data_IF_503456411857
#
_entry.id   IF_503456411857
#
_cell.length_a   1.000
_cell.length_b   1.000
_cell.length_c   1.000
_cell.angle_alpha   90.00
_cell.angle_beta   90.00
_cell.angle_gamma   90.00
#
_symmetry.space_group_name_H-M   'P 1'
#
loop_
_entity.id
_entity.type
_entity.pdbx_description
1 polymer ?
#
# COMPACT_ATOMS: atom_id res chain seq x y z
N UNK A 1 17.41 -1.55 -10.03
CA UNK A 1 17.71 -2.40 -10.57
C UNK A 1 18.78 -2.96 -10.16
N UNK A 2 19.92 -2.74 -9.93
CA UNK A 2 20.90 -4.17 -9.52
C UNK A 2 20.51 -4.25 -8.13
N UNK A 3 20.33 -3.63 -6.96
CA UNK A 3 20.04 -3.97 -5.50
C UNK A 3 18.92 -4.55 -5.62
N UNK A 4 17.99 -4.34 -6.33
CA UNK A 4 16.83 -5.57 -6.41
C UNK A 4 17.36 -6.85 -6.96
N UNK A 5 18.18 -7.01 -8.00
CA UNK A 5 18.23 -8.16 -8.42
C UNK A 5 19.50 -8.87 -7.55
N UNK A 6 20.19 -8.26 -6.90
CA UNK A 6 21.07 -8.74 -5.93
C UNK A 6 20.18 -9.97 -4.90
N UNK A 7 19.06 -9.07 -4.38
CA UNK A 7 18.02 -9.43 -3.09
C UNK A 7 17.47 -10.80 -3.99
N UNK A 8 17.59 -11.09 -4.97
CA UNK A 8 16.74 -11.94 -6.08
C UNK A 8 15.36 -11.41 -6.38
N UNK A 9 15.22 -10.27 -6.36
CA UNK A 9 14.15 -9.48 -7.17
C UNK A 9 13.99 -9.87 -8.37
N UNK A 10 12.82 -10.25 -9.23
CA UNK A 10 12.89 -9.83 -10.24
C UNK A 10 12.55 -8.37 -10.80
N UNK A 11 13.31 -7.47 -11.41
CA UNK A 11 13.16 -6.56 -12.44
C UNK A 11 12.35 -6.33 -13.40
N UNK A 12 10.81 -6.26 -13.70
CA UNK A 12 10.66 -6.04 -15.02
C UNK A 12 11.17 -4.35 -15.38
N UNK A 13 11.96 -3.80 -16.21
CA UNK A 13 12.06 -2.83 -16.89
C UNK A 13 11.19 -2.26 -17.51
N UNK A 14 10.09 -1.47 -16.83
CA UNK A 14 9.36 0.07 -17.70
C UNK A 14 10.05 0.75 -18.69
N UNK A 15 9.21 1.60 -19.13
CA UNK A 15 9.60 2.30 -19.82
C UNK A 15 10.86 2.80 -19.33
N UNK A 16 12.13 3.09 -19.78
CA UNK A 16 12.78 3.96 -19.14
C UNK A 16 12.65 5.30 -19.41
N UNK A 17 12.47 6.21 -18.35
CA UNK A 17 11.99 7.47 -18.15
C UNK A 17 13.24 8.38 -18.78
N UNK A 18 13.59 9.25 -19.94
CA UNK A 18 14.63 9.87 -20.01
C UNK A 18 14.71 11.33 -19.68
N UNK A 19 13.47 11.61 -19.77
CA UNK A 19 12.77 13.44 -18.92
C UNK A 19 13.05 13.62 -17.82
N UNK A 20 13.02 12.61 -16.65
CA UNK A 20 12.90 12.96 -14.80
C UNK A 20 14.01 11.93 -14.59
N UNK A 21 14.59 12.28 -13.52
CA UNK A 21 15.33 11.34 -12.31
C UNK A 21 14.72 10.09 -11.86
N UNK A 22 15.36 9.34 -11.31
CA UNK A 22 14.90 8.17 -10.70
C UNK A 22 14.36 9.23 -9.19
N UNK A 23 13.24 8.50 -8.43
CA UNK A 23 12.74 9.03 -7.29
C UNK A 23 14.29 9.15 -6.34
N UNK A 24 14.34 9.99 -5.25
CA UNK A 24 14.85 10.06 -4.01
C UNK A 24 14.12 10.97 -2.74
N UNK A 25 14.50 10.56 -1.72
CA UNK A 25 13.79 10.75 -0.23
C UNK A 25 14.99 10.92 0.37
N UNK A 26 14.93 12.24 1.24
CA UNK A 26 16.02 12.82 2.20
C UNK A 26 15.13 12.58 3.54
N UNK A 27 15.67 11.43 4.20
CA UNK A 27 14.88 10.90 5.39
C UNK A 27 15.69 11.94 7.17
N UNK A 28 15.03 12.72 7.95
CA UNK A 28 15.69 13.15 8.99
C UNK A 28 15.13 12.35 10.15
N UNK A 29 15.62 11.39 10.73
CA UNK A 29 15.22 10.40 11.81
C UNK A 29 15.38 11.50 13.35
N UNK A 30 14.83 11.68 14.41
CA UNK A 30 14.73 12.03 15.85
C UNK A 30 15.11 11.01 16.57
N UNK A 31 15.93 11.33 17.71
CA UNK A 31 16.27 10.56 18.67
C UNK A 31 15.19 9.64 18.96
N UNK A 32 13.79 10.19 18.99
CA UNK A 32 12.91 9.34 19.28
C UNK A 32 12.32 8.41 18.42
N UNK A 33 13.11 8.06 17.78
CA UNK A 33 12.53 7.27 16.18
C UNK A 33 11.37 8.07 15.10
N UNK A 34 10.71 9.03 15.57
CA UNK A 34 10.27 10.16 14.82
C UNK A 34 11.05 10.13 13.46
N UNK A 35 10.24 10.04 11.98
CA UNK A 35 11.21 11.07 11.04
C UNK A 35 10.08 11.64 10.03
N UNK A 36 10.77 12.52 9.56
CA UNK A 36 10.55 13.75 8.04
C UNK A 36 10.99 13.20 7.01
N UNK A 37 10.36 12.59 6.36
CA UNK A 37 10.60 12.57 4.55
C UNK A 37 10.01 13.84 3.69
N UNK A 38 11.46 13.86 3.00
CA UNK A 38 11.37 14.88 1.97
C UNK A 38 11.59 14.02 0.68
N UNK A 39 10.56 13.90 -0.02
CA UNK A 39 10.45 12.67 -1.59
C UNK A 39 10.02 13.77 -2.35
N UNK A 40 10.71 13.46 -3.48
CA UNK A 40 11.01 13.57 -4.83
C UNK A 40 10.73 12.19 -5.43
N UNK A 41 9.35 11.79 -6.06
CA UNK A 41 8.89 10.89 -6.40
C UNK A 41 9.56 10.62 -8.30
N UNK A 42 10.12 11.86 -8.30
CA UNK A 42 10.87 11.54 -9.84
C UNK A 42 10.01 10.67 -10.87
N UNK A 43 10.69 9.86 -12.05
CA UNK A 43 10.18 8.97 -12.74
C UNK A 43 8.66 8.24 -12.29
N UNK A 44 8.67 7.93 -11.03
CA UNK A 44 7.99 6.89 -10.48
C UNK A 44 6.79 7.49 -10.70
N UNK A 45 6.24 9.21 -10.68
CA UNK A 45 5.12 9.89 -11.07
C UNK A 45 4.59 9.75 -12.35
N UNK A 46 5.05 9.53 -13.16
CA UNK A 46 4.96 9.70 -14.70
C UNK A 46 4.23 8.24 -15.09
N UNK A 47 4.04 6.98 -14.07
CA UNK A 47 3.39 5.90 -14.10
C UNK A 47 1.93 5.85 -15.19
N UNK A 48 2.31 5.01 -15.86
CA UNK A 48 0.62 4.89 -16.88
C UNK A 48 0.25 3.30 -17.06
N UNK A 49 -1.03 3.59 -17.66
CA UNK A 49 -1.66 2.64 -17.77
C UNK A 49 -0.69 1.41 -18.91
N UNK A 50 0.00 1.98 -19.60
CA UNK A 50 0.87 1.39 -20.79
C UNK A 50 2.37 0.79 -20.18
N UNK A 51 3.03 1.22 -19.01
CA UNK A 51 3.90 0.33 -18.22
C UNK A 51 3.26 -0.80 -17.27
N UNK A 52 1.93 -0.90 -17.25
CA UNK A 52 1.43 -1.86 -16.75
C UNK A 52 1.96 -3.24 -17.64
N UNK A 53 2.86 -4.73 -17.21
CA UNK A 53 2.58 -5.67 -18.01
C UNK A 53 1.91 -6.79 -17.57
N UNK A 54 0.98 -6.82 -18.44
CA UNK A 54 0.13 -7.80 -18.39
C UNK A 54 0.55 -9.16 -17.88
N UNK A 55 1.77 -9.58 -18.68
CA UNK A 55 2.16 -11.06 -18.08
C UNK A 55 2.76 -10.88 -16.88
N UNK A 56 3.26 -10.05 -16.37
CA UNK A 56 3.74 -9.86 -14.48
C UNK A 56 2.87 -9.94 -14.10
N UNK A 57 2.07 -9.41 -14.41
CA UNK A 57 0.40 -9.31 -13.52
C UNK A 57 -0.01 -10.30 -13.01
N UNK A 58 -0.20 -10.99 -14.25
CA UNK A 58 -1.16 -12.30 -14.43
C UNK A 58 -0.32 -13.59 -13.68
N UNK A 59 0.71 -13.19 -13.93
CA UNK A 59 1.81 -14.43 -13.10
C UNK A 59 2.47 -14.42 -11.45
N UNK A 60 2.04 -13.05 -10.93
CA UNK A 60 2.03 -12.81 -9.73
C UNK A 60 1.11 -13.26 -8.88
N UNK A 61 0.89 -14.23 -7.73
CA UNK A 61 -0.18 -14.28 -6.75
C UNK A 61 -0.77 -13.38 -6.40
N UNK A 62 -0.38 -11.96 -5.65
CA UNK A 62 -1.10 -10.62 -6.11
C UNK A 62 -0.15 -9.99 -6.66
N UNK A 63 -1.21 -8.52 -6.60
CA UNK A 63 -0.19 -7.50 -7.04
C UNK A 63 -0.39 -6.56 -6.09
N UNK A 64 0.92 -5.65 -5.61
CA UNK A 64 0.58 -4.76 -4.26
C UNK A 64 0.77 -3.05 -5.40
N UNK A 65 -0.21 -2.52 -5.06
CA UNK A 65 -0.46 -1.25 -5.44
C UNK A 65 -0.27 -0.03 -3.86
N UNK A 66 0.86 1.26 -4.58
CA UNK A 66 0.94 1.75 -3.81
C UNK A 66 0.59 2.81 -3.73
N UNK A 67 -0.21 3.64 -2.87
CA UNK A 67 -1.46 4.90 -2.97
C UNK A 67 -0.40 5.97 -3.22
N UNK A 68 0.99 6.28 -2.85
CA UNK A 68 1.72 7.51 -2.87
C UNK A 68 1.42 8.15 -4.54
N UNK A 69 1.22 7.09 -5.44
CA UNK A 69 1.21 7.03 -6.87
C UNK A 69 -0.16 7.61 -7.33
N UNK A 70 -1.02 7.85 -6.35
CA UNK A 70 -2.78 8.57 -6.90
C UNK A 70 -2.77 9.76 -7.35
N UNK A 71 -1.50 10.68 -6.76
CA UNK A 71 -1.59 12.00 -7.03
C UNK A 71 -1.98 12.77 -8.59
N UNK A 72 -1.69 11.86 -9.49
CA UNK A 72 -1.82 11.50 -10.58
C UNK A 72 -2.66 10.89 -11.32
N UNK A 73 -3.90 10.90 -12.38
CA UNK A 73 -4.94 10.71 -12.99
C UNK A 73 -4.23 8.97 -14.01
N UNK A 74 -3.22 9.58 -14.76
CA UNK A 74 -2.62 8.72 -15.32
C UNK A 74 -2.06 7.25 -13.96
N UNK A 75 -1.60 7.69 -13.26
CA UNK A 75 -0.95 6.42 -12.20
C UNK A 75 -3.02 5.65 -11.36
N UNK A 76 -4.01 6.55 -11.20
CA UNK A 76 -4.98 6.23 -11.04
C UNK A 76 -5.68 5.00 -12.32
N UNK A 77 -5.29 5.46 -13.00
CA UNK A 77 -6.06 4.16 -14.72
C UNK A 77 -4.65 3.24 -14.44
N UNK A 78 -3.48 3.22 -14.39
CA UNK A 78 -2.85 2.03 -13.97
C UNK A 78 -2.83 1.20 -13.43
N UNK A 79 -3.37 1.71 -12.07
CA UNK A 79 -4.02 0.59 -11.21
C UNK A 79 -5.43 0.02 -11.67
N UNK A 80 -6.12 1.01 -12.16
CA UNK A 80 -7.30 0.24 -12.55
C UNK A 80 -6.90 -1.07 -13.74
N UNK A 81 -6.19 -1.03 -14.53
CA UNK A 81 -5.75 -1.51 -15.66
C UNK A 81 -5.00 -2.59 -14.63
N UNK A 82 -4.00 -2.71 -13.81
CA UNK A 82 -3.50 -3.59 -13.14
C UNK A 82 -4.78 -4.50 -12.19
N UNK A 83 -5.45 -3.40 -11.57
CA UNK A 83 -6.45 -4.60 -10.75
C UNK A 83 -7.09 -5.84 -12.07
N UNK A 84 -7.95 -4.93 -13.21
CA UNK A 84 -7.96 -5.87 -14.09
C UNK A 84 -7.77 -7.04 -14.80
N UNK A 85 -6.47 -6.53 -14.85
CA UNK A 85 -5.76 -7.76 -15.50
C UNK A 85 -5.41 -8.86 -14.79
N UNK A 86 -5.02 -8.56 -13.50
CA UNK A 86 -4.94 -9.45 -11.73
C UNK A 86 -6.48 -10.48 -12.16
N UNK A 87 -7.54 -9.66 -11.49
CA UNK A 87 -8.64 -10.10 -11.70
C UNK A 87 -9.00 -11.22 -13.07
N UNK A 88 -8.60 -10.56 -13.99
CA UNK A 88 -8.88 -11.52 -15.14
C UNK A 88 -8.21 -13.26 -14.83
N UNK A 89 -7.34 -13.11 -14.56
CA UNK A 89 -6.12 -13.94 -14.07
C UNK A 89 -6.59 -14.92 -12.87
N UNK A 90 -7.62 -14.16 -12.39
CA UNK A 90 -8.03 -15.01 -10.82
C UNK A 90 -7.03 -14.97 -9.49
N UNK A 91 -6.12 -13.46 -10.02
CA UNK A 91 -5.06 -13.22 -8.70
C UNK A 91 -5.81 -12.35 -8.47
N UNK A 92 -5.33 -12.01 -6.90
CA UNK A 92 -5.48 -10.54 -5.83
C UNK A 92 -4.72 -9.49 -6.27
N UNK A 93 -5.70 -8.30 -5.75
CA UNK A 93 -4.91 -7.11 -5.66
C UNK A 93 -4.79 -6.56 -4.29
N UNK A 94 -3.91 -5.92 -3.92
CA UNK A 94 -3.38 -5.78 -2.36
C UNK A 94 -3.20 -4.39 -3.09
N UNK A 95 -3.76 -3.24 -1.43
CA UNK A 95 -3.22 -1.85 -1.98
C UNK A 95 -3.08 -1.49 -0.15
N UNK A 96 -1.83 -0.08 -0.35
CA UNK A 96 -1.51 0.75 0.85
C UNK A 96 -2.48 1.75 1.38
N UNK A 97 -2.67 2.39 1.69
CA UNK A 97 -3.19 4.06 1.80
C UNK A 97 -2.15 4.92 2.06
N UNK A 98 -1.18 4.16 2.26
CA UNK A 98 0.51 4.65 2.57
C UNK A 98 0.55 5.90 2.85
N UNK A 99 -0.52 6.89 3.46
CA UNK A 99 -0.53 8.14 4.29
C UNK A 99 -2.10 8.96 4.38
N UNK A 100 -2.10 9.06 5.21
CA UNK A 100 -3.45 9.95 5.67
C UNK A 100 -3.46 11.32 4.71
N UNK A 101 -2.78 12.55 4.48
CA UNK A 101 -2.89 13.46 3.62
C UNK A 101 -2.80 13.03 1.95
N UNK A 102 -2.78 11.69 1.59
CA UNK A 102 -2.87 11.23 0.57
C UNK A 102 -4.46 10.71 0.14
N UNK A 103 -5.00 10.21 1.33
CA UNK A 103 -6.17 10.05 1.61
C UNK A 103 -7.10 11.09 1.40
N UNK A 104 -6.80 11.77 2.76
CA UNK A 104 -7.26 13.22 2.65
C UNK A 104 -7.44 13.93 1.03
N UNK A 105 -6.27 14.01 0.03
CA UNK A 105 -6.74 14.58 -1.19
C UNK A 105 -7.72 13.72 -2.65
N UNK A 106 -7.70 12.28 -1.86
CA UNK A 106 -7.91 11.73 -3.11
C UNK A 106 -9.22 10.36 -2.69
N UNK A 107 -9.75 10.85 -1.27
CA UNK A 107 -10.73 10.16 -1.04
C UNK A 107 -12.02 9.03 -1.21
N UNK A 108 -12.39 10.19 -2.42
CA UNK A 108 -13.76 9.35 -2.77
C UNK A 108 -13.32 8.24 -4.36
N UNK A 109 -11.43 8.37 -4.84
CA UNK A 109 -10.98 7.76 -5.20
C UNK A 109 -11.00 6.23 -4.83
N UNK A 110 -9.77 6.69 -3.58
CA UNK A 110 -9.26 5.84 -2.95
C UNK A 110 -10.84 4.61 -2.07
N UNK A 111 -11.56 5.22 -1.85
CA UNK A 111 -13.11 4.56 -1.33
C UNK A 111 -13.66 3.32 -2.48
N UNK A 112 -13.56 4.52 -4.00
CA UNK A 112 -14.18 3.79 -5.12
C UNK A 112 -13.34 2.37 -5.42
N UNK A 113 -11.54 2.56 -5.41
CA UNK A 113 -10.59 1.55 -5.44
C UNK A 113 -11.30 0.33 -4.54
N UNK A 114 -11.04 0.93 -3.24
CA UNK A 114 -11.09 -0.23 -1.87
C UNK A 114 -12.21 -1.06 -2.11
N UNK A 115 -13.64 -0.30 -2.62
CA UNK A 115 -14.50 -1.38 -2.78
C UNK A 115 -15.06 -2.16 -4.25
N UNK A 116 -13.95 -1.88 -5.51
CA UNK A 116 -14.72 -2.54 -6.19
C UNK A 116 -13.55 -3.24 -7.42
N UNK A 117 -12.20 -2.95 -6.67
CA UNK A 117 -10.80 -3.07 -7.57
C UNK A 117 -9.96 -4.00 -6.09
N UNK A 118 -10.24 -4.17 -5.01
CA UNK A 118 -9.18 -3.83 -3.97
C UNK A 118 -9.45 -5.23 -3.17
N UNK A 119 -8.97 -6.34 -2.91
CA UNK A 119 -9.15 -8.00 -2.52
C UNK A 119 -7.95 -7.56 -1.02
N UNK A 120 -7.24 -7.15 -0.80
CA UNK A 120 -6.46 -7.07 0.64
C UNK A 120 -6.42 -5.57 0.53
N UNK A 121 -6.49 -5.17 1.82
CA UNK A 121 -6.25 -3.38 2.38
C UNK A 121 -5.30 -3.39 3.37
N UNK A 122 -4.39 -2.37 3.14
CA UNK A 122 -3.02 -2.52 4.45
C UNK A 122 -3.60 -0.60 4.71
N UNK A 123 -3.62 -0.80 6.25
CA UNK A 123 -3.28 0.56 6.37
C UNK A 123 -3.38 0.90 7.77
N UNK A 124 -2.71 2.06 8.24
CA UNK A 124 -2.42 2.44 9.65
C UNK A 124 -4.28 3.03 10.37
N UNK A 125 -4.03 3.11 11.64
CA UNK A 125 -5.39 3.71 12.46
C UNK A 125 -5.84 4.89 11.78
N UNK A 126 -4.44 5.59 11.09
CA UNK A 126 -5.22 7.16 11.15
C UNK A 126 -5.14 7.08 9.53
N UNK A 127 -4.71 6.79 8.81
CA UNK A 127 -5.28 6.53 7.58
C UNK A 127 -6.75 5.97 7.53
N UNK A 128 -7.04 5.03 7.73
CA UNK A 128 -8.13 4.36 7.48
C UNK A 128 -9.49 5.29 8.47
N UNK A 129 -9.14 5.86 9.53
CA UNK A 129 -10.14 6.98 9.90
C UNK A 129 -9.86 7.63 8.87
N UNK A 130 -9.28 8.67 8.60
CA UNK A 130 -9.52 9.29 7.26
C UNK A 130 -10.27 8.96 6.34
N UNK A 131 -9.78 7.72 5.72
CA UNK A 131 -10.67 7.25 4.68
C UNK A 131 -12.38 7.12 5.05
N UNK A 132 -12.48 6.60 5.95
CA UNK A 132 -14.12 6.89 6.29
C UNK A 132 -14.13 8.41 7.25
N UNK A 133 -13.74 8.95 7.31
CA UNK A 133 -14.27 10.19 8.05
C UNK A 133 -14.62 9.92 9.27
N UNK A 134 -13.84 9.13 10.13
CA UNK A 134 -14.70 9.06 11.53
C UNK A 134 -13.24 8.86 12.71
N UNK A 135 -13.84 9.28 14.25
CA UNK A 135 -13.07 9.23 15.04
C UNK A 135 -12.59 7.72 15.79
N UNK A 136 -13.37 6.84 16.05
CA UNK A 136 -13.08 5.71 16.03
C UNK A 136 -12.65 4.84 15.11
N UNK A 137 -11.40 4.18 15.61
CA UNK A 137 -11.09 3.09 14.35
C UNK A 137 -12.23 1.80 14.72
N UNK A 138 -12.97 1.80 15.40
CA UNK A 138 -14.03 0.86 15.40
C UNK A 138 -15.43 1.10 14.51
N UNK A 139 -15.36 2.47 14.36
CA UNK A 139 -16.70 2.67 13.35
C UNK A 139 -16.03 2.73 11.86
N UNK A 140 -14.03 2.91 11.82
CA UNK A 140 -13.81 2.47 10.27
C UNK A 140 -14.06 0.90 10.15
N UNK A 141 -13.36 0.19 11.07
CA UNK A 141 -13.23 -1.16 10.62
C UNK A 141 -14.96 -1.62 10.94
N UNK A 142 -15.91 -0.94 11.17
CA UNK A 142 -17.04 -1.73 10.88
C UNK A 142 -17.61 -1.13 9.39
N UNK A 143 -17.30 -0.07 8.97
CA UNK A 143 -17.50 0.45 7.18
C UNK A 143 -16.33 -0.56 6.80
N UNK A 144 -15.08 -0.55 6.95
CA UNK A 144 -14.12 -1.24 6.02
C UNK A 144 -14.59 -3.07 5.75
N UNK A 145 -14.83 -3.47 6.81
CA UNK A 145 -16.02 -5.10 6.85
C UNK A 145 -16.94 -5.02 5.20
N UNK A 146 -17.81 -3.68 5.07
CA UNK A 146 -18.59 -3.75 3.88
C UNK A 146 -18.22 -4.09 2.52
N UNK A 147 -16.93 -3.35 2.60
CA UNK A 147 -16.05 -2.67 1.17
C UNK A 147 -14.82 -3.20 0.84
N UNK A 148 -14.35 -4.25 1.82
CA UNK A 148 -12.89 -5.07 1.82
C UNK A 148 -13.23 -6.53 2.42
N UNK A 149 -12.74 -7.93 1.42
CA UNK A 149 -12.48 -9.21 2.32
C UNK A 149 -11.76 -9.51 3.13
N UNK A 150 -10.60 -8.65 2.79
CA UNK A 150 -9.06 -9.06 3.43
C UNK A 150 -8.78 -7.39 4.27
N UNK A 151 -8.62 -7.00 5.39
CA UNK A 151 -7.76 -5.93 5.21
C UNK A 151 -6.43 -6.24 6.54
N UNK A 152 -5.61 -5.53 6.51
CA UNK A 152 -4.80 -5.47 8.25
C UNK A 152 -4.57 -3.90 8.14
N UNK A 153 -5.23 -3.33 9.23
CA UNK A 153 -5.04 -2.38 9.75
C UNK A 153 -3.96 -2.00 11.27
N UNK A 154 -2.50 -1.57 10.86
CA UNK A 154 -1.59 -1.62 12.18
C UNK A 154 -2.19 -0.17 12.76
N UNK A 155 -1.74 -0.73 14.06
CA UNK A 155 -2.31 0.32 15.38
C UNK A 155 -0.85 0.59 16.12
N UNK A 156 -0.02 0.42 15.80
CA UNK A 156 1.50 1.18 16.14
C UNK A 156 1.65 -0.29 17.66
N UNK A 157 2.30 0.52 18.74
CA UNK A 157 2.55 -0.63 19.83
C UNK A 157 1.37 -1.45 20.49
N UNK A 158 -0.16 -1.09 19.64
CA UNK A 158 -0.91 -1.60 20.11
C UNK A 158 -1.46 -3.01 18.98
N UNK A 159 -0.40 -2.95 18.01
CA UNK A 159 -0.39 -4.78 17.04
C UNK A 159 -1.36 -4.18 15.98
N UNK A 160 -2.50 -5.52 15.28
CA UNK A 160 -3.01 -4.58 14.70
C UNK A 160 -4.60 -5.55 14.63
N UNK A 161 -5.22 -5.35 13.80
CA UNK A 161 -6.73 -6.29 13.54
C UNK A 161 -6.54 -6.34 12.01
N UNK A 162 -7.14 -7.44 12.15
CA UNK A 162 -7.02 -8.40 10.56
C UNK A 162 -8.51 -8.93 10.39
N UNK A 163 -8.72 -8.14 9.36
CA UNK A 163 -10.21 -8.67 8.56
C UNK A 163 -9.79 -9.50 8.04
N UNK A 164 -11.27 -10.64 8.25
CA UNK A 164 -10.90 -11.67 6.44
C UNK A 164 -12.75 -12.24 6.72
N UNK A 165 -13.39 -11.33 6.20
CA UNK A 165 -14.59 -11.74 5.37
C UNK A 165 -15.38 -11.25 7.04
N UNK A 166 -15.80 -12.08 7.51
CA UNK A 166 -17.18 -11.85 8.87
C UNK A 166 -16.15 -11.86 10.28
N UNK A 167 -14.76 -12.35 10.18
CA UNK A 167 -13.81 -12.68 11.20
C UNK A 167 -13.20 -11.07 11.20
N UNK A 168 -12.62 -11.29 12.68
CA UNK A 168 -12.08 -9.89 13.29
C UNK A 168 -10.77 -10.71 13.76
N UNK A 169 -9.52 -10.48 13.47
CA UNK A 169 -8.74 -11.13 14.87
C UNK A 169 -7.75 -9.92 14.98
N UNK A 170 -7.52 -9.71 16.33
CA UNK A 170 -6.40 -9.04 17.22
C UNK A 170 -5.38 -9.11 17.34
N UNK A 171 -4.27 -8.66 16.99
CA UNK A 171 -3.37 -9.05 17.49
C UNK A 171 -2.31 -8.17 17.80
N UNK A 172 -1.73 -8.65 18.67
CA UNK A 172 -1.28 -7.82 19.36
C UNK A 172 0.70 -7.67 19.16
N UNK A 173 1.24 -6.71 19.11
CA UNK A 173 2.20 -6.40 19.10
C UNK A 173 3.28 -6.60 20.08
N UNK A 174 4.74 -7.26 19.18
CA UNK A 174 5.71 -7.93 19.61
C UNK A 174 6.47 -7.12 20.22
N UNK A 175 7.29 -7.08 21.24
CA UNK A 175 7.51 -6.25 22.06
C UNK A 175 9.14 -5.61 21.63
N UNK A 176 9.17 -4.47 21.73
CA UNK A 176 10.90 -4.27 21.33
C UNK A 176 11.28 -3.31 22.38
N UNK A 177 12.97 -3.48 22.80
CA UNK A 177 12.80 -2.93 23.87
C UNK A 177 13.17 -1.08 23.23
N UNK A 178 13.61 -0.64 22.16
CA UNK A 178 13.54 0.38 21.52
C UNK A 178 13.08 0.87 20.42
N UNK A 179 12.55 2.06 19.62
CA UNK A 179 12.07 1.99 18.26
C UNK A 179 13.51 3.03 18.23
N UNK A 180 14.33 2.24 17.02
CA UNK A 180 15.44 3.30 16.48
C UNK A 180 14.58 4.33 15.05
N UNK A 181 14.43 3.76 14.46
CA UNK A 181 13.98 4.42 12.86
C UNK A 181 12.33 3.23 12.68
N UNK A 182 11.26 3.58 13.01
CA UNK A 182 9.84 3.15 11.89
C UNK A 182 9.67 3.13 10.05
N UNK A 183 10.99 3.40 9.36
CA UNK A 183 11.02 3.57 8.18
C UNK A 183 10.75 1.94 8.00
N UNK A 184 9.46 2.59 6.54
CA UNK A 184 9.34 0.50 6.09
C UNK A 184 8.38 0.14 6.92
N UNK A 185 8.73 0.06 7.97
CA UNK A 185 7.65 -0.38 9.12
C UNK A 185 6.11 -1.39 8.33
N UNK A 186 5.36 -0.15 8.13
CA UNK A 186 4.29 -0.84 7.10
C UNK A 186 4.87 -1.65 5.91
N UNK A 187 5.43 -1.39 5.55
CA UNK A 187 6.00 -2.25 4.52
C UNK A 187 6.49 -3.60 4.56
N UNK A 188 7.05 -4.07 5.74
CA UNK A 188 7.88 -5.20 6.43
C UNK A 188 6.44 -6.06 6.87
N UNK A 189 5.33 -5.05 7.58
CA UNK A 189 4.48 -5.97 7.92
C UNK A 189 3.29 -6.62 7.03
N UNK A 190 3.04 -5.45 5.40
CA UNK A 190 2.35 -5.98 4.52
C UNK A 190 3.31 -7.10 3.58
N UNK A 191 4.43 -7.31 4.12
CA UNK A 191 5.73 -8.16 3.07
C UNK A 191 5.30 -10.01 4.00
N UNK A 192 5.15 -9.35 5.58
CA UNK A 192 5.23 -10.58 6.28
C UNK A 192 3.63 -11.31 6.11
N UNK A 193 2.13 -10.16 6.17
CA UNK A 193 1.23 -10.57 5.89
C UNK A 193 0.87 -11.48 4.59
N UNK A 194 1.46 -11.01 3.86
CA UNK A 194 1.44 -11.22 2.37
C UNK A 194 2.17 -12.97 1.71
N UNK A 195 3.54 -12.87 2.51
CA UNK A 195 4.36 -13.92 2.92
C UNK A 195 3.34 -15.24 3.40
N UNK A 196 2.45 -15.26 4.19
CA UNK A 196 1.39 -16.29 5.47
C UNK A 196 0.25 -16.50 4.15
N UNK A 197 -0.25 -15.36 3.57
CA UNK A 197 -1.14 -15.29 2.77
C UNK A 197 -1.08 -16.40 1.63
N UNK A 198 -0.01 -16.04 1.00
CA UNK A 198 0.27 -16.92 -0.20
C UNK A 198 0.87 -18.12 0.03
#
# INVERSE_FOLDING_TARGET
>A
ANDLANVGVSFFPGVTCETEDTGRCLIVVTPDGNRTMNTFLGAASLLDAADISREAVQSAAVVMLEGYLFDRDAAKEAFRVAAEYAHAAGRKVALTLSDSFCVDRHRDDFLSLVKNDIDILFSNEDEIKSLYQVGSINDALHQLRNDCEFAAVTRNEHGSVVIDGDEVVIIDAEPVDSVVDATGAGDMYAAGFLYGFV
#
